data_IF_214424651913
#
_entry.id   IF_214424651913
#
_cell.length_a   1.000
_cell.length_b   1.000
_cell.length_c   1.000
_cell.angle_alpha   90.00
_cell.angle_beta   90.00
_cell.angle_gamma   90.00
#
_symmetry.space_group_name_H-M   'P 1'
#
loop_
_entity.id
_entity.type
_entity.pdbx_description
1 polymer ?
#
# COMPACT_ATOMS: atom_id res chain seq x y z
N UNK A 1 -8.78 -29.04 4.13
CA UNK A 1 -9.48 -27.83 3.77
C UNK A 1 -8.98 -26.61 4.66
N UNK A 2 -8.36 -25.51 4.26
CA UNK A 2 -8.08 -24.50 4.71
C UNK A 2 -8.62 -23.93 5.28
N UNK A 3 -9.79 -23.66 6.66
CA UNK A 3 -10.83 -22.92 6.64
C UNK A 3 -10.36 -21.29 6.40
N UNK A 4 -11.00 -20.81 5.43
CA UNK A 4 -10.80 -19.45 5.44
C UNK A 4 -11.69 -18.83 6.03
N UNK A 5 -11.26 -17.91 7.33
CA UNK A 5 -11.89 -17.21 8.39
C UNK A 5 -12.52 -15.99 7.56
N UNK A 6 -14.10 -15.67 7.74
CA UNK A 6 -14.88 -14.89 7.57
C UNK A 6 -14.37 -13.38 7.62
N UNK A 7 -13.61 -12.90 6.44
CA UNK A 7 -13.11 -11.50 6.46
C UNK A 7 -13.93 -10.29 7.35
N UNK A 8 -15.44 -10.26 6.85
CA UNK A 8 -15.99 -9.46 7.89
C UNK A 8 -16.07 -9.62 9.16
N UNK A 9 -15.62 -10.77 9.98
CA UNK A 9 -15.31 -11.09 11.75
C UNK A 9 -13.75 -10.48 11.75
N UNK A 10 -13.01 -10.24 10.74
CA UNK A 10 -11.29 -10.06 10.63
C UNK A 10 -11.07 -8.62 10.84
N UNK A 11 -12.06 -8.27 9.24
CA UNK A 11 -11.68 -6.99 9.22
C UNK A 11 -11.38 -5.78 9.71
N UNK A 12 -12.28 -5.61 11.20
CA UNK A 12 -12.26 -4.22 12.02
C UNK A 12 -10.97 -5.25 13.27
N UNK A 13 -10.95 -5.65 13.25
CA UNK A 13 -9.61 -5.73 14.17
C UNK A 13 -8.35 -5.86 14.07
N UNK A 14 -8.59 -5.60 12.42
CA UNK A 14 -7.46 -5.28 11.56
C UNK A 14 -7.24 -3.99 11.31
N UNK A 15 -8.33 -3.04 10.59
CA UNK A 15 -7.82 -2.02 10.94
C UNK A 15 -8.04 -1.10 12.17
N UNK A 16 -8.38 -1.61 13.48
CA UNK A 16 -8.06 -1.28 14.38
C UNK A 16 -6.74 -1.47 14.30
N UNK A 17 -6.02 -2.13 14.32
CA UNK A 17 -4.27 -2.04 14.59
C UNK A 17 -3.51 -1.37 13.36
N UNK A 18 -4.36 -1.53 12.27
CA UNK A 18 -3.75 -0.96 10.82
C UNK A 18 -2.92 0.73 11.57
N UNK A 19 -3.17 1.85 12.16
CA UNK A 19 -2.92 2.84 12.37
C UNK A 19 -1.40 2.98 13.25
N UNK A 20 -1.69 2.10 13.94
CA UNK A 20 -0.14 2.16 14.72
C UNK A 20 0.66 1.18 14.30
N UNK A 21 0.94 0.46 13.28
CA UNK A 21 1.67 -0.34 12.49
C UNK A 21 1.81 1.19 11.48
N UNK A 22 1.32 1.84 10.55
CA UNK A 22 1.34 2.97 10.10
C UNK A 22 2.04 4.04 10.59
N UNK A 23 2.09 4.25 11.86
CA UNK A 23 2.64 5.42 12.42
C UNK A 23 4.16 4.48 12.50
N UNK A 24 4.66 3.72 12.92
CA UNK A 24 5.66 3.05 13.12
C UNK A 24 6.55 3.35 11.91
N UNK A 25 6.32 3.11 10.64
CA UNK A 25 6.58 3.44 9.15
C UNK A 25 7.37 4.87 8.82
N UNK A 26 6.07 5.54 9.58
CA UNK A 26 5.76 7.37 9.31
C UNK A 26 6.77 7.35 10.27
N UNK A 27 7.32 7.30 11.43
CA UNK A 27 7.84 7.46 12.39
C UNK A 27 9.62 7.27 11.82
N UNK A 28 9.69 6.25 11.13
CA UNK A 28 10.85 5.77 10.39
C UNK A 28 11.21 6.50 9.53
N UNK A 29 10.18 6.66 8.19
CA UNK A 29 10.37 7.57 7.31
C UNK A 29 10.61 8.81 7.72
N UNK A 30 10.16 9.55 8.67
CA UNK A 30 11.02 10.63 8.95
C UNK A 30 10.45 11.94 8.05
N UNK A 31 11.32 12.89 8.20
CA UNK A 31 11.68 13.52 7.22
C UNK A 31 12.28 13.36 5.49
N UNK A 32 13.17 11.80 5.51
CA UNK A 32 13.91 11.43 4.30
C UNK A 32 12.87 11.68 3.36
N UNK A 33 13.59 11.40 1.85
CA UNK A 33 12.84 11.14 0.83
C UNK A 33 12.20 9.74 0.21
N UNK A 34 13.08 9.47 0.65
CA UNK A 34 12.77 7.49 0.93
C UNK A 34 13.20 6.80 2.06
N UNK A 35 12.87 5.68 2.23
CA UNK A 35 13.20 4.88 3.59
C UNK A 35 14.59 4.43 3.85
N UNK A 36 15.61 4.54 2.01
CA UNK A 36 16.57 4.57 2.59
C UNK A 36 17.92 6.11 2.68
N UNK A 37 16.67 6.69 2.61
CA UNK A 37 17.97 8.32 2.68
C UNK A 37 17.35 9.20 1.83
N UNK A 38 18.19 9.63 1.08
CA UNK A 38 18.08 10.85 -0.23
C UNK A 38 17.99 10.01 -1.79
N UNK A 39 18.22 8.55 -2.22
CA UNK A 39 18.01 8.06 -3.31
C UNK A 39 16.80 6.96 -2.91
N UNK A 40 16.10 6.56 -4.04
CA UNK A 40 15.72 5.29 -4.19
C UNK A 40 16.24 4.40 -4.05
N UNK A 41 15.58 3.43 -3.59
CA UNK A 41 16.02 2.00 -3.58
C UNK A 41 15.06 1.10 -4.07
N UNK A 42 15.59 -0.49 -3.92
CA UNK A 42 14.29 -1.38 -4.33
C UNK A 42 13.57 -1.34 -2.68
N UNK A 43 13.52 -0.88 -1.77
CA UNK A 43 13.00 -1.27 -0.69
C UNK A 43 11.83 -0.08 -0.70
N UNK A 44 11.82 0.88 -1.40
CA UNK A 44 10.70 1.77 -1.55
C UNK A 44 9.25 1.48 -2.10
N UNK A 45 9.76 0.34 -3.42
CA UNK A 45 9.10 0.09 -4.57
C UNK A 45 8.16 -1.48 -3.55
N UNK A 46 8.80 -2.45 -2.53
CA UNK A 46 8.06 -2.88 -1.58
C UNK A 46 6.87 -2.28 -0.99
N UNK A 47 7.60 -0.92 -0.28
CA UNK A 47 6.52 -0.24 0.67
C UNK A 47 5.44 0.99 -0.22
N UNK A 48 5.88 0.94 -1.21
CA UNK A 48 4.57 1.64 -2.03
C UNK A 48 3.61 0.12 -2.64
N UNK A 49 4.26 -0.54 -2.87
CA UNK A 49 2.95 -2.02 -3.03
C UNK A 49 2.24 -2.47 -2.43
N UNK A 50 2.72 -2.13 -0.35
CA UNK A 50 2.09 -2.15 0.38
C UNK A 50 1.12 -1.31 1.13
N UNK A 51 1.41 -0.03 0.52
CA UNK A 51 0.85 1.61 0.69
C UNK A 51 -0.22 1.34 0.25
N UNK A 52 0.02 1.10 -1.56
CA UNK A 52 -0.95 1.25 -2.26
C UNK A 52 -2.23 0.05 -1.84
N UNK A 53 -1.37 -1.44 -1.30
CA UNK A 53 -2.72 -2.41 -0.84
C UNK A 53 -3.72 -1.93 0.38
N UNK A 54 -2.95 -1.28 1.08
CA UNK A 54 -3.86 -0.64 2.15
C UNK A 54 -4.75 0.10 1.55
N UNK A 55 -4.50 1.36 1.02
CA UNK A 55 -5.30 2.37 0.72
C UNK A 55 -6.00 1.79 -0.18
N UNK A 56 -6.14 0.90 -0.96
CA UNK A 56 -7.34 0.18 -1.93
C UNK A 56 -8.14 -0.55 -0.88
N UNK A 57 -7.80 -0.97 0.34
CA UNK A 57 -8.16 -2.05 1.51
C UNK A 57 -9.19 -0.74 2.17
N UNK A 58 -8.56 0.38 2.67
CA UNK A 58 -9.58 1.29 3.75
C UNK A 58 -8.17 2.59 2.96
N UNK A 59 -9.41 3.45 2.52
CA UNK A 59 -8.91 4.94 1.77
C UNK A 59 -8.57 5.42 2.42
N UNK A 60 -8.82 6.01 3.65
CA UNK A 60 -8.61 7.06 4.88
C UNK A 60 -7.45 6.37 5.65
N UNK A 61 -7.26 5.32 5.05
CA UNK A 61 -5.73 4.83 6.60
C UNK A 61 -4.41 5.55 6.50
N UNK A 62 -4.13 6.25 5.41
CA UNK A 62 -3.22 7.29 5.44
C UNK A 62 -3.79 8.75 6.36
N UNK A 63 -5.03 9.26 6.54
CA UNK A 63 -5.31 10.47 6.88
C UNK A 63 -4.54 11.29 8.00
N UNK A 64 -4.13 10.45 8.65
CA UNK A 64 -3.10 10.77 9.33
C UNK A 64 -1.51 10.98 9.59
N UNK A 65 -1.33 10.28 8.12
CA UNK A 65 0.53 10.13 7.78
C UNK A 65 0.59 11.13 6.73
N UNK A 66 0.82 12.79 7.03
CA UNK A 66 0.55 13.15 5.77
C UNK A 66 2.49 12.39 4.81
N UNK A 67 3.33 12.40 5.12
CA UNK A 67 4.63 12.34 5.11
C UNK A 67 4.37 10.71 4.33
N UNK A 68 3.45 9.73 4.67
CA UNK A 68 3.06 8.77 3.61
C UNK A 68 2.52 8.45 2.57
N UNK A 69 1.41 10.00 2.67
CA UNK A 69 0.79 10.06 1.57
C UNK A 69 1.69 10.80 0.60
N UNK A 70 2.99 11.55 0.93
CA UNK A 70 3.35 12.31 0.48
C UNK A 70 5.08 11.21 -0.49
N UNK A 71 4.97 10.24 0.16
CA UNK A 71 5.90 9.25 -0.37
C UNK A 71 5.34 8.76 -1.61
N UNK A 72 3.95 8.03 -1.47
CA UNK A 72 2.80 7.53 -2.78
C UNK A 72 3.28 8.29 -3.52
N UNK A 73 2.24 9.40 -3.12
CA UNK A 73 2.50 10.66 -4.36
C UNK A 73 3.95 10.80 -5.10
N UNK A 74 4.97 11.02 -4.48
CA UNK A 74 6.36 11.29 -4.86
C UNK A 74 6.74 9.53 -5.91
N UNK A 75 6.86 8.44 -4.83
CA UNK A 75 6.69 7.47 -6.13
C UNK A 75 5.90 7.40 -7.45
N UNK A 76 4.69 7.41 -7.12
CA UNK A 76 3.85 7.55 -8.38
C UNK A 76 3.91 8.81 -9.11
N UNK A 77 4.66 9.56 -8.81
CA UNK A 77 5.36 10.53 -9.73
C UNK A 77 6.82 10.73 -10.50
N UNK A 78 7.13 9.37 -9.80
CA UNK A 78 8.65 9.18 -10.91
C UNK A 78 8.34 9.17 -12.23
N UNK A 79 8.92 9.64 -12.91
CA UNK A 79 8.45 9.30 -14.78
C UNK A 79 8.42 8.27 -15.68
N UNK A 80 9.40 7.51 -15.64
CA UNK A 80 9.43 6.02 -15.29
C UNK A 80 8.12 4.74 -15.01
N UNK A 81 7.49 5.43 -13.31
CA UNK A 81 6.75 4.88 -13.25
C UNK A 81 5.02 5.28 -13.26
N UNK A 82 5.37 6.57 -13.63
CA UNK A 82 4.09 7.19 -13.99
C UNK A 82 3.90 6.51 -15.41
N UNK A 83 4.38 6.65 -16.20
CA UNK A 83 4.75 6.01 -17.42
C UNK A 83 4.53 4.60 -17.37
N UNK A 84 4.41 3.71 -16.52
CA UNK A 84 4.29 2.50 -16.58
C UNK A 84 3.17 2.36 -16.31
N UNK A 85 2.43 3.10 -14.88
CA UNK A 85 1.12 3.46 -14.46
C UNK A 85 0.01 3.32 -15.50
N UNK A 86 0.44 4.41 -16.53
CA UNK A 86 -0.91 4.76 -17.90
C UNK A 86 -0.33 3.71 -18.85
N UNK A 87 0.45 2.64 -18.85
CA UNK A 87 0.41 1.25 -19.80
C UNK A 87 -0.54 0.61 -20.27
N UNK A 88 -0.58 -0.38 -21.11
CA UNK A 88 -1.52 -1.59 -21.02
C UNK A 88 -0.79 -2.54 -20.34
N UNK A 89 0.59 -2.43 -19.86
CA UNK A 89 1.12 -3.28 -19.15
C UNK A 89 0.95 -3.15 -17.88
N UNK A 90 0.62 -2.21 -17.54
CA UNK A 90 0.46 -1.98 -15.46
C UNK A 90 -0.93 -2.88 -15.17
N UNK A 91 -0.74 -3.52 -14.44
CA UNK A 91 -2.06 -4.45 -13.82
C UNK A 91 -1.99 -3.88 -12.20
N UNK A 92 -3.27 -3.54 -12.12
CA UNK A 92 -3.72 -2.74 -10.46
C UNK A 92 -4.39 -3.75 -9.97
N UNK A 93 -5.23 -4.83 -10.90
CA UNK A 93 -5.95 -5.78 -9.79
C UNK A 93 -5.85 -7.03 -10.50
N UNK A 94 -6.29 -8.34 -10.19
CA UNK A 94 -5.99 -8.53 -8.86
C UNK A 94 -4.95 -8.42 -7.90
N UNK A 95 -5.14 -7.62 -6.60
CA UNK A 95 -4.08 -7.97 -5.87
C UNK A 95 -3.64 -9.73 -5.57
N UNK A 96 -5.45 -10.21 -4.98
CA UNK A 96 -4.71 -11.63 -4.33
C UNK A 96 -5.41 -12.02 -5.34
N UNK A 97 -5.16 -13.96 -4.67
CA UNK A 97 -5.60 -14.82 -5.20
C UNK A 97 -7.03 -15.25 -5.51
N UNK A 98 -8.19 -16.05 -7.04
CA UNK A 98 -9.24 -15.65 -6.77
C UNK A 98 -9.59 -16.73 -5.72
N UNK A 99 -9.25 -17.32 -4.20
CA UNK A 99 -9.72 -17.92 -3.64
C UNK A 99 -9.57 -16.88 -1.87
N UNK A 100 -9.66 -15.88 -2.24
CA UNK A 100 -8.93 -14.83 -1.17
C UNK A 100 -9.95 -13.79 -1.49
N UNK A 101 -10.88 -13.48 -0.08
CA UNK A 101 -11.92 -12.27 -0.03
C UNK A 101 -11.95 -11.38 -0.28
N UNK A 102 -11.16 -10.95 -0.77
CA UNK A 102 -10.78 -9.20 -0.69
C UNK A 102 -9.64 -9.65 -1.86
N UNK A 103 -9.89 -8.19 -3.04
CA UNK A 103 -8.99 -8.32 -3.77
C UNK A 103 -8.41 -8.99 -4.85
N UNK A 104 -9.66 -10.24 -5.29
CA UNK A 104 -9.43 -11.33 -5.87
C UNK A 104 -9.91 -11.48 -7.17
N UNK A 105 -10.35 -10.11 -7.75
CA UNK A 105 -11.13 -9.35 -8.86
C UNK A 105 -10.17 -8.59 -9.67
N UNK A 106 -10.57 -8.62 -10.45
CA UNK A 106 -10.13 -7.78 -11.99
C UNK A 106 -11.37 -6.22 -11.42
N UNK A 107 -10.86 -5.02 -11.42
CA UNK A 107 -11.70 -3.92 -11.32
C UNK A 107 -11.70 -3.04 -12.96
#
# INVERSE_FOLDING_TARGET
PVSILPQDKMKPGYTERLPGTLKQFSEFLGTRKWFAGDKITFVDFIMYELLDQHIMFDSKCLDDFKNLQELVDRFEALEKIAAYMKSSLFIKTPVNNKMAKWGNKKE
#
